data_IF_233301776630
#
_entry.id   IF_233301776630
#
_cell.length_a   1.000
_cell.length_b   1.000
_cell.length_c   1.000
_cell.angle_alpha   90.00
_cell.angle_beta   90.00
_cell.angle_gamma   90.00
#
_symmetry.space_group_name_H-M   'P 1'
#
loop_
_entity.id
_entity.type
_entity.pdbx_description
1 polymer ?
#
# COMPACT_ATOMS: atom_id res chain seq x y z
N UNK A 1 -13.78 -33.75 4.73
CA UNK A 1 -13.99 -32.29 4.49
C UNK A 1 -13.40 -31.33 5.57
N UNK A 2 -12.15 -30.78 5.34
CA UNK A 2 -11.69 -29.95 6.35
C UNK A 2 -12.09 -28.47 6.98
N UNK A 3 -12.86 -28.16 7.99
CA UNK A 3 -14.25 -26.94 8.46
C UNK A 3 -12.66 -25.72 8.08
N UNK A 4 -13.38 -24.51 7.93
CA UNK A 4 -12.85 -23.82 7.43
C UNK A 4 -12.20 -23.03 8.89
N UNK A 5 -10.82 -22.84 9.14
CA UNK A 5 -10.13 -22.61 10.24
C UNK A 5 -10.32 -20.91 10.25
N UNK A 6 -11.15 -20.45 10.95
CA UNK A 6 -11.56 -19.15 11.55
C UNK A 6 -10.24 -18.70 12.49
N UNK A 7 -9.46 -17.98 11.64
CA UNK A 7 -8.38 -17.30 12.13
C UNK A 7 -8.69 -16.39 12.66
N UNK A 8 -8.23 -16.04 13.86
CA UNK A 8 -8.92 -15.46 15.21
C UNK A 8 -8.18 -14.05 14.46
N UNK A 9 -9.92 -13.08 14.24
CA UNK A 9 -9.40 -11.10 13.46
C UNK A 9 -8.23 -10.63 15.30
N UNK A 10 -7.01 -11.05 15.23
CA UNK A 10 -6.40 -10.46 15.80
C UNK A 10 -6.16 -9.08 15.32
N UNK A 11 -7.22 -7.85 16.43
CA UNK A 11 -6.95 -6.86 16.69
C UNK A 11 -5.66 -6.27 16.80
N UNK A 12 -4.81 -6.37 15.80
CA UNK A 12 -3.57 -5.46 15.99
C UNK A 12 -3.67 -4.28 16.71
N UNK A 13 -2.91 -4.13 18.03
CA UNK A 13 -2.97 -2.93 18.41
C UNK A 13 -2.27 -2.07 17.81
N UNK A 14 -2.68 -1.08 17.31
CA UNK A 14 -1.99 -0.38 16.30
C UNK A 14 -1.51 0.61 17.38
N UNK A 15 -0.54 1.58 17.47
CA UNK A 15 0.28 2.27 18.26
C UNK A 15 -0.61 3.78 17.81
N UNK A 16 -0.69 4.19 19.29
CA UNK A 16 -1.60 5.44 18.58
C UNK A 16 -0.19 6.60 17.75
N UNK A 17 1.02 6.52 18.40
CA UNK A 17 2.55 6.96 17.48
C UNK A 17 1.92 6.73 16.13
N UNK A 18 2.12 5.62 15.72
CA UNK A 18 1.87 5.20 14.51
C UNK A 18 0.90 5.97 13.17
N UNK A 19 -0.19 6.15 14.38
CA UNK A 19 -1.37 7.11 13.56
C UNK A 19 -0.91 8.85 13.20
N UNK A 20 -0.10 9.26 14.54
CA UNK A 20 0.36 10.53 14.49
C UNK A 20 1.42 10.55 13.55
N UNK A 21 2.14 9.46 12.94
CA UNK A 21 3.37 10.11 12.35
C UNK A 21 2.60 10.72 11.12
N UNK A 22 1.43 8.84 10.71
CA UNK A 22 0.76 8.61 9.69
C UNK A 22 0.24 10.57 8.97
N UNK A 23 -0.63 10.87 10.13
CA UNK A 23 -1.21 12.12 9.99
C UNK A 23 -0.59 13.40 9.46
N UNK A 24 0.83 13.34 10.35
CA UNK A 24 1.87 14.38 9.96
C UNK A 24 2.35 14.50 8.67
N UNK A 25 2.62 12.88 8.33
CA UNK A 25 3.46 12.95 6.69
C UNK A 25 2.16 13.67 5.79
N UNK A 26 0.91 13.26 6.18
CA UNK A 26 -0.16 13.60 4.99
C UNK A 26 -0.50 14.98 4.71
N UNK A 27 -0.35 15.59 6.41
CA UNK A 27 -0.52 16.59 6.25
C UNK A 27 0.31 17.75 5.85
N UNK A 28 1.84 17.51 5.84
CA UNK A 28 2.83 18.26 5.38
C UNK A 28 2.97 17.61 3.53
N UNK A 29 2.54 16.59 3.01
CA UNK A 29 2.89 16.17 1.83
C UNK A 29 1.66 15.15 0.91
N UNK A 30 1.13 16.32 0.49
CA UNK A 30 -0.46 14.97 -0.04
C UNK A 30 -0.58 16.01 -1.55
N UNK A 31 -1.47 14.51 -2.48
CA UNK A 31 -1.22 13.13 -2.43
C UNK A 31 0.04 12.46 -2.38
N UNK A 32 0.01 11.44 -1.56
CA UNK A 32 1.04 10.28 -1.59
C UNK A 32 0.49 9.16 -1.64
N UNK A 33 1.28 7.85 -2.75
CA UNK A 33 1.22 6.63 -2.45
C UNK A 33 1.71 6.21 -0.88
N UNK A 34 1.31 5.07 -0.55
CA UNK A 34 1.35 3.70 0.23
C UNK A 34 3.12 3.98 0.27
N UNK A 35 3.65 3.46 -1.13
CA UNK A 35 5.83 3.66 -0.90
C UNK A 35 5.94 4.68 -0.39
N UNK A 36 5.75 5.79 -1.15
CA UNK A 36 5.85 7.69 -0.56
C UNK A 36 5.61 7.54 0.97
N UNK A 37 4.48 7.14 1.48
CA UNK A 37 4.19 7.37 3.02
C UNK A 37 5.33 6.86 3.82
N UNK A 38 5.31 5.44 3.38
CA UNK A 38 6.22 4.60 3.88
C UNK A 38 7.76 5.23 3.94
N UNK A 39 8.55 5.64 3.12
CA UNK A 39 9.40 5.93 2.57
C UNK A 39 9.75 7.48 3.65
N UNK A 40 9.15 8.47 3.83
CA UNK A 40 8.82 9.66 4.36
C UNK A 40 8.92 9.09 5.69
N UNK A 41 7.97 8.36 6.12
CA UNK A 41 7.80 7.80 7.95
C UNK A 41 9.39 7.57 8.33
N UNK A 42 10.13 6.69 7.72
CA UNK A 42 11.61 6.21 7.74
C UNK A 42 12.48 7.18 7.08
N UNK A 43 12.07 8.31 6.52
CA UNK A 43 13.52 9.11 6.36
C UNK A 43 13.29 10.22 7.66
N UNK A 44 12.11 10.97 8.10
CA UNK A 44 12.00 11.61 8.70
C UNK A 44 11.86 11.67 10.26
N UNK A 45 11.68 10.01 10.55
CA UNK A 45 11.36 9.53 12.33
C UNK A 45 12.71 8.99 12.65
N UNK A 46 13.94 8.63 11.84
CA UNK A 46 14.87 7.64 12.41
C UNK A 46 15.35 8.74 13.15
N UNK A 47 15.43 8.55 14.74
CA UNK A 47 16.43 8.41 15.28
C UNK A 47 16.21 6.84 16.11
N UNK A 48 17.45 6.04 15.41
CA UNK A 48 17.48 4.73 16.02
C UNK A 48 19.04 4.96 15.67
N UNK A 49 19.77 4.57 16.83
CA UNK A 49 20.65 4.09 16.81
C UNK A 49 21.25 2.88 15.77
N UNK A 50 21.89 2.78 15.05
CA UNK A 50 22.46 1.38 14.40
C UNK A 50 22.33 0.24 15.36
N UNK A 51 21.83 -0.76 14.19
CA UNK A 51 21.92 -2.12 14.98
C UNK A 51 23.09 -2.52 15.55
N UNK A 52 22.92 -3.15 17.37
CA UNK A 52 24.33 -3.77 17.25
C UNK A 52 25.03 -4.85 16.32
N UNK A 53 25.92 -4.51 16.27
CA UNK A 53 27.09 -5.35 15.60
C UNK A 53 27.25 -6.83 16.41
N UNK A 54 26.83 -7.57 15.17
CA UNK A 54 26.93 -9.06 15.80
C UNK A 54 25.63 -9.73 16.61
N UNK A 55 24.39 -10.15 15.45
CA UNK A 55 23.80 -11.77 15.67
C UNK A 55 24.49 -12.37 14.79
N UNK A 56 24.84 -13.37 15.71
CA UNK A 56 25.40 -14.92 15.34
C UNK A 56 24.31 -15.25 14.17
N UNK A 57 25.04 -15.76 12.45
CA UNK A 57 24.54 -16.36 11.42
C UNK A 57 23.61 -16.94 11.55
N UNK A 58 23.22 -17.92 12.12
CA UNK A 58 22.43 -19.10 12.47
C UNK A 58 21.27 -19.27 12.76
N UNK A 59 20.61 -18.04 13.48
CA UNK A 59 19.45 -17.93 14.17
C UNK A 59 18.10 -16.98 13.18
N UNK A 60 18.41 -16.98 12.16
CA UNK A 60 17.70 -16.41 11.26
C UNK A 60 16.91 -17.00 10.03
N UNK A 61 16.90 -18.49 9.95
CA UNK A 61 16.04 -19.67 9.04
C UNK A 61 14.79 -19.32 9.13
N UNK A 62 13.77 -18.66 8.50
CA UNK A 62 12.53 -18.79 8.08
C UNK A 62 11.51 -17.79 8.76
N UNK A 63 11.56 -16.82 9.10
CA UNK A 63 10.99 -15.49 9.31
C UNK A 63 11.73 -13.82 8.89
N UNK A 64 10.54 -13.36 7.81
CA UNK A 64 11.21 -12.16 7.61
C UNK A 64 10.54 -11.48 8.48
N UNK A 65 11.94 -10.78 9.27
CA UNK A 65 11.75 -10.27 10.51
C UNK A 65 11.41 -8.77 10.04
N UNK A 66 10.59 -7.67 10.27
CA UNK A 66 10.55 -6.42 9.86
C UNK A 66 11.43 -5.73 10.10
N UNK A 67 12.14 -4.92 9.00
CA UNK A 67 13.15 -3.92 8.87
C UNK A 67 13.30 -3.07 9.91
N UNK A 68 12.56 -2.88 10.53
CA UNK A 68 12.45 -1.76 11.80
C UNK A 68 11.68 -2.23 13.14
N UNK A 69 11.97 -3.17 13.72
CA UNK A 69 10.89 -3.97 14.73
C UNK A 69 10.74 -2.80 15.58
N UNK A 70 11.14 -1.85 15.80
CA UNK A 70 11.17 -1.39 17.30
C UNK A 70 10.37 0.18 16.77
N UNK A 71 10.40 0.22 15.30
CA UNK A 71 9.76 1.36 14.91
C UNK A 71 8.19 1.29 15.13
N UNK A 72 6.97 2.50 15.21
CA UNK A 72 5.78 2.10 15.37
C UNK A 72 5.11 1.61 13.93
N UNK A 73 6.12 1.42 12.91
CA UNK A 73 5.32 1.21 11.49
C UNK A 73 6.50 0.21 11.13
N UNK A 74 6.52 -0.93 11.46
CA UNK A 74 7.18 -2.01 11.44
C UNK A 74 7.86 -2.52 9.72
N UNK A 75 6.83 -2.57 8.75
CA UNK A 75 6.64 -2.43 7.62
C UNK A 75 5.53 -2.09 6.57
N UNK A 76 5.84 -2.22 5.51
CA UNK A 76 4.53 -1.50 4.33
C UNK A 76 3.56 -2.28 4.65
N UNK A 77 3.22 -3.56 4.31
CA UNK A 77 2.67 -4.65 5.33
C UNK A 77 1.41 -3.79 6.06
N UNK A 78 2.33 -3.90 7.39
CA UNK A 78 1.69 -2.99 8.25
C UNK A 78 1.15 -1.94 8.01
N UNK A 79 1.63 -0.84 7.61
CA UNK A 79 1.19 0.49 7.46
C UNK A 79 0.44 0.09 6.37
N UNK A 80 -0.41 0.05 5.27
CA UNK A 80 -1.12 -1.05 4.44
C UNK A 80 -2.50 -1.11 5.45
N UNK A 81 -2.48 -2.76 5.73
CA UNK A 81 -3.26 -3.45 6.04
C UNK A 81 -4.04 -3.00 7.49
N UNK A 82 -3.07 -2.05 8.56
CA UNK A 82 -3.18 -2.34 10.03
C UNK A 82 -3.62 -0.18 9.81
N UNK A 83 -2.42 0.14 9.87
CA UNK A 83 -2.70 1.49 9.94
C UNK A 83 -3.19 2.20 9.26
N UNK A 84 -3.24 2.18 7.73
CA UNK A 84 -4.42 2.94 6.96
C UNK A 84 -5.32 2.76 6.78
N UNK A 85 -5.56 1.28 6.72
CA UNK A 85 -6.78 0.45 6.65
C UNK A 85 -7.29 1.12 8.00
N UNK A 86 -7.21 1.18 9.52
CA UNK A 86 -7.87 1.28 10.71
C UNK A 86 -8.15 3.22 10.54
N UNK A 87 -7.14 3.68 9.79
CA UNK A 87 -7.20 5.21 9.76
C UNK A 87 -8.59 5.59 9.00
N UNK A 88 -8.69 4.96 8.26
CA UNK A 88 -9.57 4.76 6.67
C UNK A 88 -11.12 4.33 7.73
N UNK A 89 -11.46 3.41 7.98
CA UNK A 89 -12.51 2.74 9.02
C UNK A 89 -13.01 4.37 10.03
N UNK A 90 -12.00 4.84 10.11
CA UNK A 90 -12.34 6.11 11.25
C UNK A 90 -12.64 7.27 10.58
N UNK A 91 -12.56 7.83 9.43
CA UNK A 91 -12.77 8.56 8.72
C UNK A 91 -11.60 9.53 8.40
N UNK A 92 -10.16 9.45 9.37
CA UNK A 92 -9.07 10.24 9.08
C UNK A 92 -8.48 10.54 8.03
N UNK A 93 -8.26 9.46 7.10
CA UNK A 93 -7.81 9.43 5.52
C UNK A 93 -8.49 8.61 4.73
N UNK A 94 -8.59 9.03 3.36
CA UNK A 94 -9.12 8.50 2.52
C UNK A 94 -8.04 7.93 1.28
N UNK A 95 -8.53 6.75 0.77
CA UNK A 95 -7.75 6.34 -1.01
C UNK A 95 -8.21 7.26 -1.82
N UNK A 96 -7.68 8.08 -2.62
CA UNK A 96 -8.35 8.33 -3.54
C UNK A 96 -7.78 7.80 -4.51
N UNK A 97 -8.68 8.06 -6.13
CA UNK A 97 -8.27 7.51 -7.16
C UNK A 97 -7.65 8.34 -7.92
N UNK A 98 -6.64 8.83 -8.61
CA UNK A 98 -6.09 10.24 -9.42
C UNK A 98 -6.28 9.43 -10.77
N UNK A 99 -6.88 9.92 -11.76
CA UNK A 99 -6.82 9.62 -12.70
C UNK A 99 -5.30 10.76 -13.31
N UNK A 100 -4.11 9.65 -13.92
CA UNK A 100 -3.60 10.99 -14.37
C UNK A 100 -4.01 11.33 -15.65
N UNK A 101 -3.02 12.41 -15.92
CA UNK A 101 -3.01 12.74 -17.10
C UNK A 101 -2.95 11.98 -18.37
N UNK A 102 -3.54 12.17 -19.68
CA UNK A 102 -2.86 11.15 -20.93
C UNK A 102 -1.84 11.01 -20.85
N UNK A 103 -1.63 9.36 -21.02
CA UNK A 103 0.09 9.03 -20.68
C UNK A 103 0.72 9.54 -22.08
N UNK A 104 1.83 9.82 -21.38
CA UNK A 104 3.02 9.92 -22.54
C UNK A 104 2.90 8.77 -23.59
N UNK A 105 3.83 9.32 -24.33
CA UNK A 105 3.90 7.96 -25.41
C UNK A 105 5.03 7.02 -25.06
N UNK A 106 6.13 7.52 -24.13
CA UNK A 106 7.30 6.10 -23.26
C UNK A 106 5.56 5.57 -22.48
N UNK A 107 5.41 6.53 -21.59
CA UNK A 107 4.44 5.45 -20.59
C UNK A 107 2.98 4.93 -20.98
N UNK A 108 3.41 5.01 -22.20
CA UNK A 108 2.15 3.89 -22.94
C UNK A 108 3.18 2.53 -23.12
N UNK A 109 4.04 2.90 -24.45
CA UNK A 109 5.03 1.63 -24.26
C UNK A 109 5.28 0.95 -22.99
N UNK A 110 5.08 1.74 -21.61
CA UNK A 110 5.93 0.83 -21.11
C UNK A 110 4.71 -0.04 -20.29
N UNK A 111 3.25 0.54 -20.64
CA UNK A 111 1.60 -0.05 -20.09
C UNK A 111 1.97 -1.12 -20.82
N UNK A 112 2.13 -1.26 -21.88
CA UNK A 112 1.98 -2.09 -22.88
C UNK A 112 3.11 -3.18 -22.76
N UNK A 113 4.11 -2.83 -22.60
CA UNK A 113 5.00 -4.15 -21.92
C UNK A 113 4.70 -4.80 -21.10
N UNK A 114 3.92 -3.95 -19.39
CA UNK A 114 3.66 -4.71 -18.30
C UNK A 114 2.64 -5.51 -18.61
N UNK A 115 0.79 -5.13 -19.74
CA UNK A 115 0.01 -5.75 -20.24
C UNK A 115 0.77 -7.18 -20.75
N UNK A 116 1.83 -7.16 -22.10
CA UNK A 116 2.12 -8.15 -22.56
C UNK A 116 2.68 -9.08 -21.92
N UNK A 117 3.03 -8.74 -20.45
CA UNK A 117 4.11 -9.73 -19.27
C UNK A 117 2.95 -10.31 -18.58
N UNK A 118 1.54 -9.83 -18.38
CA UNK A 118 0.62 -10.72 -17.66
C UNK A 118 0.17 -11.53 -18.38
N UNK A 119 -0.24 -10.65 -20.33
CA UNK A 119 -1.10 -11.85 -21.35
C UNK A 119 -0.71 -12.78 -21.39
N UNK A 120 0.43 -12.91 -21.08
CA UNK A 120 1.45 -14.25 -21.86
C UNK A 120 0.83 -15.53 -20.63
N UNK A 121 1.55 -14.91 -19.34
CA UNK A 121 0.78 -16.49 -18.44
C UNK A 121 -0.81 -16.33 -18.23
N UNK A 122 -1.41 -15.36 -18.58
CA UNK A 122 -2.80 -15.38 -18.77
C UNK A 122 -2.93 -16.97 -20.19
N UNK A 123 -2.94 -16.52 -20.82
CA UNK A 123 -2.89 -17.37 -22.11
C UNK A 123 -2.73 -18.49 -21.71
N UNK A 124 -1.90 -18.74 -21.37
CA UNK A 124 -1.35 -20.58 -20.26
C UNK A 124 -2.10 -20.78 -19.98
N UNK A 125 -2.69 -20.36 -18.73
CA UNK A 125 -4.04 -20.74 -18.11
C UNK A 125 -5.12 -21.28 -18.85
N UNK A 126 -5.66 -20.36 -19.81
CA UNK A 126 -6.57 -20.54 -20.13
C UNK A 126 -6.46 -21.27 -21.05
N UNK A 127 -5.54 -21.84 -21.97
CA UNK A 127 -5.05 -23.10 -22.31
C UNK A 127 -5.61 -24.56 -21.49
N UNK A 128 -5.34 -24.17 -20.61
CA UNK A 128 -5.52 -24.93 -19.52
C UNK A 128 -6.64 -25.78 -18.96
N UNK A 129 -7.68 -24.60 -19.14
CA UNK A 129 -8.86 -24.36 -18.52
C UNK A 129 -9.27 -24.08 -17.21
N UNK A 130 -7.63 -23.18 -16.98
CA UNK A 130 -7.67 -22.78 -15.30
C UNK A 130 -8.04 -20.92 -15.41
N UNK A 131 -8.76 -20.32 -14.96
CA UNK A 131 -9.07 -19.30 -15.25
C UNK A 131 -8.00 -18.33 -14.77
N UNK A 132 -7.35 -16.64 -15.77
CA UNK A 132 -6.58 -16.07 -15.56
C UNK A 132 -6.96 -15.38 -14.18
N UNK A 133 -5.34 -14.99 -13.66
CA UNK A 133 -5.19 -14.66 -12.24
C UNK A 133 -4.80 -13.29 -12.13
N UNK A 134 -4.00 -12.50 -13.39
CA UNK A 134 -3.47 -11.45 -13.39
C UNK A 134 -4.42 -10.57 -13.83
N UNK A 135 -4.65 -9.26 -12.91
CA UNK A 135 -5.10 -8.39 -13.13
C UNK A 135 -4.33 -7.24 -14.05
N UNK A 136 -5.55 -7.01 -15.78
CA UNK A 136 -4.74 -6.63 -16.35
C UNK A 136 -4.97 -4.89 -16.46
N UNK A 137 -4.18 -3.60 -16.09
CA UNK A 137 -4.45 -2.82 -16.27
C UNK A 137 -5.00 -2.08 -17.54
N UNK A 138 -6.01 -1.52 -17.37
CA UNK A 138 -6.67 -0.60 -18.74
C UNK A 138 -6.29 0.77 -18.43
N UNK A 139 -5.63 1.66 -17.06
CA UNK A 139 -5.45 2.52 -17.11
C UNK A 139 -4.40 2.48 -15.87
N UNK A 140 -3.21 3.29 -16.29
CA UNK A 140 -2.36 3.45 -15.35
C UNK A 140 -3.51 4.30 -13.87
N UNK A 141 -4.18 3.86 -13.16
CA UNK A 141 -4.76 4.22 -11.71
C UNK A 141 -3.75 4.68 -10.68
N UNK A 142 -3.30 5.75 -10.31
CA UNK A 142 -2.19 5.89 -9.40
C UNK A 142 -3.21 5.75 -7.89
N UNK A 143 -3.35 4.67 -7.10
CA UNK A 143 -3.59 4.78 -6.11
C UNK A 143 -3.02 6.10 -4.76
N UNK A 144 -3.97 7.06 -4.21
CA UNK A 144 -3.38 7.48 -3.36
C UNK A 144 -4.03 8.11 -2.09
N UNK A 145 -3.44 8.26 -1.20
CA UNK A 145 -3.62 8.56 0.25
C UNK A 145 -3.68 9.96 0.50
N UNK A 146 -5.15 10.38 1.00
CA UNK A 146 -5.26 12.08 1.54
C UNK A 146 -6.13 11.93 2.75
N UNK A 147 -5.69 13.09 3.86
CA UNK A 147 -6.30 13.51 4.80
C UNK A 147 -7.80 13.20 4.48
N UNK A 148 -9.23 12.84 5.56
CA UNK A 148 -10.32 12.81 4.89
C UNK A 148 -10.82 14.42 4.57
N UNK A 149 -10.57 15.37 5.27
CA UNK A 149 -10.59 16.76 5.08
C UNK A 149 -10.22 17.59 4.43
N UNK A 150 -9.36 16.90 3.33
CA UNK A 150 -8.55 17.25 2.03
C UNK A 150 -9.54 18.13 1.20
N UNK A 151 -9.49 19.20 0.44
CA UNK A 151 -10.16 19.71 -0.61
C UNK A 151 -10.01 19.68 -1.91
N UNK A 152 -8.93 19.18 -2.18
CA UNK A 152 -7.96 19.58 -3.51
C UNK A 152 -7.60 20.47 -4.05
N UNK A 153 -6.73 20.24 -4.93
CA UNK A 153 -6.42 21.99 -5.22
C UNK A 153 -7.45 22.72 -5.96
N UNK A 154 -8.54 21.76 -6.77
CA UNK A 154 -9.33 23.00 -7.38
C UNK A 154 -10.46 23.44 -6.64
N UNK A 155 -10.72 22.62 -5.32
CA UNK A 155 -12.34 23.07 -4.69
C UNK A 155 -13.70 21.86 -4.85
N UNK A 156 -13.32 21.51 -6.29
CA UNK A 156 -14.20 20.50 -6.61
C UNK A 156 -13.62 18.74 -5.80
N UNK A 157 -14.91 18.91 -4.87
CA UNK A 157 -14.96 17.01 -4.29
C UNK A 157 -14.60 16.33 -5.14
N UNK A 158 -13.84 15.52 -5.42
CA UNK A 158 -13.57 14.21 -5.89
C UNK A 158 -14.75 13.16 -5.82
N UNK A 159 -15.93 13.27 -5.93
CA UNK A 159 -16.97 12.40 -6.15
C UNK A 159 -16.09 10.36 -6.57
N UNK A 160 -15.66 9.99 -5.10
CA UNK A 160 -15.84 9.00 -5.19
C UNK A 160 -17.17 8.23 -5.48
N UNK A 161 -17.20 7.89 -6.88
CA UNK A 161 -17.86 6.39 -7.00
C UNK A 161 -17.76 5.14 -6.27
N UNK A 162 -18.48 5.35 -5.28
CA UNK A 162 -18.44 4.52 -4.01
C UNK A 162 -19.82 3.15 -4.56
N UNK A 163 -20.08 2.87 -5.44
CA UNK A 163 -21.17 2.89 -6.19
C UNK A 163 -20.52 1.60 -7.59
N UNK A 164 -19.45 0.71 -7.39
CA UNK A 164 -19.63 -0.50 -7.99
C UNK A 164 -19.11 -1.89 -6.79
N UNK A 165 -19.83 -2.06 -6.09
CA UNK A 165 -19.84 -4.08 -5.47
C UNK A 165 -21.07 -4.23 -5.66
#
# INVERSE_FOLDING_TARGET
>A
MKAPRKIPKLQAIIPPEARAIVRHILADVQPLDMYDIYEHVHNKFVEVPGPPEHSPYWARQNQPQPQHPDHPIRSIRFLKHFVLKNMAERNEVRKIMIRRRPLTNDEVGELERKIAKIERPNQRKLQQGVPPSGYVPLEVRASKWVLADWKGPDGEGFETDASQC
#
